data_IF_377345084844
#
_entry.id   IF_377345084844
#
_cell.length_a   1.000
_cell.length_b   1.000
_cell.length_c   1.000
_cell.angle_alpha   90.00
_cell.angle_beta   90.00
_cell.angle_gamma   90.00
#
_symmetry.space_group_name_H-M   'P 1'
#
loop_
_entity.id
_entity.type
_entity.pdbx_description
1 polymer ?
#
# COMPACT_ATOMS: atom_id res chain seq x y z
N UNK A 1 7.49 9.80 6.02
CA UNK A 1 7.60 8.43 5.71
C UNK A 1 8.43 8.04 4.69
N UNK A 2 8.62 6.98 5.45
CA UNK A 2 9.84 6.02 4.21
C UNK A 2 9.21 5.16 2.93
N UNK A 3 9.70 6.23 2.01
CA UNK A 3 9.15 5.61 0.61
C UNK A 3 10.01 4.48 0.28
N UNK A 4 9.08 3.07 -0.46
CA UNK A 4 10.25 2.20 -0.50
C UNK A 4 9.99 2.44 -2.58
N UNK A 5 8.86 2.15 -3.00
CA UNK A 5 9.48 3.09 -4.59
C UNK A 5 7.97 3.72 -5.50
N UNK A 6 8.10 4.74 -6.09
CA UNK A 6 7.14 5.48 -6.68
C UNK A 6 7.00 4.90 -7.98
N UNK A 7 5.79 4.47 -8.90
CA UNK A 7 5.79 3.76 -9.72
C UNK A 7 3.86 3.95 -10.94
N UNK A 8 4.40 4.45 -11.70
CA UNK A 8 3.04 4.68 -12.31
C UNK A 8 2.05 5.24 -11.66
N UNK A 9 2.46 5.99 -10.84
CA UNK A 9 1.37 7.23 -10.21
C UNK A 9 1.11 6.22 -8.38
N UNK A 10 1.61 5.45 -8.43
CA UNK A 10 1.29 4.39 -7.06
C UNK A 10 2.20 4.67 -6.08
N UNK A 11 2.37 5.41 -5.01
CA UNK A 11 3.33 5.46 -3.76
C UNK A 11 3.45 4.23 -3.02
N UNK A 12 4.66 3.44 -2.81
CA UNK A 12 4.45 2.57 -2.06
C UNK A 12 5.26 2.94 -0.76
N UNK A 13 5.03 2.98 0.58
CA UNK A 13 5.63 3.23 1.74
C UNK A 13 5.48 2.72 3.19
N UNK A 14 6.01 2.98 4.00
CA UNK A 14 5.40 3.09 5.59
C UNK A 14 5.48 3.92 6.29
N UNK A 15 4.48 3.87 7.28
CA UNK A 15 4.38 4.86 8.53
C UNK A 15 5.37 4.34 9.16
N UNK A 16 6.00 5.90 9.84
CA UNK A 16 7.39 6.23 10.46
C UNK A 16 6.73 5.47 11.92
N UNK A 17 5.40 5.58 12.32
CA UNK A 17 4.95 4.94 13.69
C UNK A 17 3.92 3.91 13.48
N UNK A 18 4.08 2.94 12.98
CA UNK A 18 3.25 1.85 12.72
C UNK A 18 3.82 0.67 13.40
N UNK A 19 3.16 -0.07 14.14
CA UNK A 19 3.66 -1.16 14.85
C UNK A 19 3.98 -2.43 14.24
N UNK A 20 5.01 -3.43 14.67
CA UNK A 20 5.60 -4.16 13.99
C UNK A 20 4.31 -5.68 14.01
N UNK A 21 4.16 -5.98 12.97
CA UNK A 21 5.05 -6.10 11.73
C UNK A 21 4.38 -4.76 10.60
N UNK A 22 5.21 -4.45 10.37
CA UNK A 22 4.53 -2.97 9.27
C UNK A 22 4.67 -3.59 7.97
N UNK A 23 3.32 -2.69 7.86
CA UNK A 23 2.90 -3.48 6.92
C UNK A 23 3.17 -2.09 5.40
N UNK A 24 3.12 -2.51 4.40
CA UNK A 24 3.67 -1.85 3.19
C UNK A 24 1.69 -1.45 2.96
N UNK A 25 2.02 0.47 2.76
CA UNK A 25 0.91 0.70 2.33
C UNK A 25 1.27 1.54 0.78
N UNK A 26 -0.05 1.21 0.11
CA UNK A 26 0.11 1.60 -1.50
C UNK A 26 -0.83 2.93 -1.41
N UNK A 27 -0.58 3.87 -2.25
CA UNK A 27 -1.66 4.86 -2.67
C UNK A 27 -1.85 5.42 -4.02
N UNK A 28 -2.46 5.80 -4.37
CA UNK A 28 -2.31 6.67 -5.67
C UNK A 28 -3.96 7.24 -5.96
N UNK A 29 -3.77 8.54 -6.02
CA UNK A 29 -4.85 9.55 -5.45
C UNK A 29 -5.34 9.68 -4.11
N UNK A 30 -6.78 9.54 -4.70
CA UNK A 30 -7.66 9.15 -3.28
C UNK A 30 -7.75 7.86 -2.89
N UNK A 31 -7.12 7.08 -3.94
CA UNK A 31 -7.01 5.41 -3.13
C UNK A 31 -6.05 4.36 -2.48
N UNK A 32 -6.54 3.74 -1.71
CA UNK A 32 -5.29 3.24 -1.13
C UNK A 32 -5.07 1.61 -1.05
N UNK A 33 -4.33 0.95 -0.60
CA UNK A 33 -4.47 -0.48 0.46
C UNK A 33 -2.94 -0.70 0.83
N UNK A 34 -3.16 -1.80 1.81
CA UNK A 34 -2.90 -1.95 2.76
C UNK A 34 -2.27 -3.40 2.82
N UNK A 35 -1.10 -3.84 2.37
CA UNK A 35 -0.47 -5.12 2.30
C UNK A 35 0.57 -5.62 3.63
N UNK A 36 0.12 -6.98 4.11
CA UNK A 36 1.23 -7.41 5.38
C UNK A 36 2.32 -8.27 4.74
N UNK A 37 3.15 -7.75 5.11
CA UNK A 37 4.63 -8.04 4.67
C UNK A 37 5.07 -9.34 4.30
N UNK A 38 4.65 -9.79 5.90
CA UNK A 38 4.98 -11.44 6.22
C UNK A 38 4.14 -12.48 4.98
N UNK A 39 3.03 -12.15 4.71
CA UNK A 39 2.28 -12.92 3.87
C UNK A 39 1.84 -12.77 2.39
N UNK A 40 2.18 -11.09 2.25
CA UNK A 40 2.04 -10.58 0.72
C UNK A 40 0.49 -10.14 0.71
N UNK A 41 -0.23 -10.65 2.00
CA UNK A 41 -1.77 -10.47 1.85
C UNK A 41 -2.16 -9.06 2.00
N UNK A 42 -3.35 -9.00 1.01
CA UNK A 42 -3.91 -7.24 1.01
C UNK A 42 -4.94 -7.38 1.90
N UNK A 43 -4.88 -6.74 3.33
CA UNK A 43 -5.30 -6.71 3.87
C UNK A 43 -6.77 -5.51 3.82
N UNK A 44 -6.59 -4.43 3.20
CA UNK A 44 -7.10 -3.38 2.82
C UNK A 44 -7.05 -2.46 1.62
N UNK A 45 -7.82 -2.84 1.07
CA UNK A 45 -8.28 -2.40 -0.36
C UNK A 45 -9.47 -1.17 -0.67
N UNK A 46 -9.02 -0.14 -1.86
CA UNK A 46 -10.35 0.79 -1.87
C UNK A 46 -10.08 1.16 -3.22
N UNK A 47 -9.16 0.76 -3.70
CA UNK A 47 -9.09 0.36 -5.44
C UNK A 47 -10.51 -0.17 -6.17
N UNK A 48 -10.79 0.66 -6.78
CA UNK A 48 -12.10 0.71 -7.87
C UNK A 48 -11.99 -1.27 -8.76
N UNK A 49 -12.53 -2.34 -8.13
CA UNK A 49 -12.23 -2.98 -9.52
C UNK A 49 -11.95 -2.81 -11.11
N UNK A 50 -12.38 -1.96 -11.69
CA UNK A 50 -12.57 -1.51 -12.85
C UNK A 50 -11.07 -1.19 -13.55
N UNK A 51 -10.03 -1.71 -12.73
CA UNK A 51 -8.83 -1.43 -12.97
C UNK A 51 -7.92 -3.25 -12.81
N UNK A 52 -8.74 -3.82 -12.35
CA UNK A 52 -7.78 -5.37 -12.37
C UNK A 52 -8.28 -5.93 -13.34
N UNK A 53 -7.65 -5.86 -14.57
CA UNK A 53 -7.46 -6.68 -15.94
C UNK A 53 -6.42 -6.91 -15.80
#
# INVERSE_FOLDING_TARGET
>A
MPTLLNLNGFKFFFYANEHEPMPIHVSKGDQYAKIELATLKVTRNTFKSKNLK
#
